data_IF_580646408631
#
_entry.id   IF_580646408631
#
_cell.length_a   1.000
_cell.length_b   1.000
_cell.length_c   1.000
_cell.angle_alpha   90.00
_cell.angle_beta   90.00
_cell.angle_gamma   90.00
#
_symmetry.space_group_name_H-M   'P 1'
#
loop_
_entity.id
_entity.type
_entity.pdbx_description
1 polymer ?
#
# COMPACT_ATOMS: atom_id res chain seq x y z
N UNK A 1 1.15 13.96 6.31
CA UNK A 1 1.26 12.20 6.67
C UNK A 1 -1.28 12.02 6.46
N UNK A 2 -1.67 10.79 6.39
CA UNK A 2 -2.80 10.97 6.31
C UNK A 2 -3.05 9.33 7.45
N UNK A 3 -3.38 10.70 8.96
CA UNK A 3 -3.55 9.72 9.83
C UNK A 3 -4.97 8.89 9.51
N UNK A 4 -5.17 8.25 9.49
CA UNK A 4 -6.35 7.28 9.21
C UNK A 4 -6.82 6.39 10.49
N UNK A 5 -6.15 6.76 12.05
CA UNK A 5 -6.51 6.39 12.81
C UNK A 5 -5.92 7.10 14.12
N UNK A 6 -6.09 7.73 14.69
CA UNK A 6 -6.48 8.79 15.70
C UNK A 6 -6.78 8.43 17.18
N UNK A 7 -6.89 6.56 16.59
CA UNK A 7 -7.17 5.66 18.24
C UNK A 7 -8.82 5.78 18.15
N UNK A 8 -9.35 6.68 17.91
CA UNK A 8 -10.94 7.10 17.79
C UNK A 8 -11.65 5.99 16.90
N UNK A 9 -11.04 5.96 15.73
CA UNK A 9 -12.00 5.04 14.97
C UNK A 9 -12.03 3.58 15.10
N UNK A 10 -13.31 3.03 15.32
CA UNK A 10 -13.02 1.53 15.30
C UNK A 10 -13.38 1.00 13.91
N UNK A 11 -12.69 0.07 13.25
CA UNK A 11 -12.82 -0.16 12.17
C UNK A 11 -14.12 -1.06 11.72
N UNK A 12 -15.12 -0.53 11.13
CA UNK A 12 -16.78 -1.36 11.37
C UNK A 12 -16.56 -2.39 10.00
N UNK A 13 -16.94 -3.74 10.33
CA UNK A 13 -16.57 -4.56 8.58
C UNK A 13 -17.83 -4.43 7.55
N UNK A 14 -18.92 -3.84 8.59
CA UNK A 14 -20.21 -3.41 7.49
C UNK A 14 -20.10 -1.93 6.86
N UNK A 15 -19.67 -1.23 7.25
CA UNK A 15 -19.39 0.01 6.64
C UNK A 15 -18.56 -0.26 5.98
N UNK A 16 -17.34 -0.84 5.97
CA UNK A 16 -16.11 -1.36 5.17
C UNK A 16 -16.83 -1.50 3.61
N UNK A 17 -17.89 -2.96 3.79
CA UNK A 17 -18.02 -3.66 2.73
C UNK A 17 -19.33 -2.76 1.92
N UNK A 18 -20.73 -1.74 2.67
CA UNK A 18 -21.03 -1.14 2.05
C UNK A 18 -20.11 0.22 1.02
N UNK A 19 -19.01 0.93 1.39
CA UNK A 19 -18.20 1.84 0.90
C UNK A 19 -17.89 0.90 -0.08
N UNK A 20 -17.13 0.07 0.38
CA UNK A 20 -16.07 -0.78 -0.59
C UNK A 20 -17.28 -1.35 -2.37
N UNK A 21 -18.32 -2.17 -1.76
CA UNK A 21 -19.70 -2.39 -3.15
C UNK A 21 -19.65 -0.75 -3.97
N UNK A 22 -19.88 0.49 -3.33
CA UNK A 22 -20.24 2.05 -3.83
C UNK A 22 -18.81 2.09 -4.91
N UNK A 23 -17.68 2.27 -4.41
CA UNK A 23 -16.41 2.33 -5.14
C UNK A 23 -16.29 1.31 -6.31
N UNK A 24 -16.66 0.09 -6.06
CA UNK A 24 -16.29 -0.78 -7.10
C UNK A 24 -17.63 -0.69 -8.36
N UNK A 25 -18.63 -0.58 -7.79
CA UNK A 25 -19.79 0.14 -8.98
C UNK A 25 -19.20 1.05 -9.61
N UNK A 26 -19.09 2.46 -9.01
CA UNK A 26 -18.95 3.37 -9.59
C UNK A 26 -17.48 3.00 -10.38
N UNK A 27 -16.14 2.27 -10.32
CA UNK A 27 -15.26 1.79 -10.86
C UNK A 27 -15.67 1.15 -12.14
N UNK A 28 -16.78 0.18 -12.03
CA UNK A 28 -17.25 -0.78 -13.26
C UNK A 28 -18.25 0.34 -14.48
N UNK A 29 -18.61 2.03 -13.94
CA UNK A 29 -19.04 2.51 -14.51
C UNK A 29 -18.41 3.53 -15.37
N UNK A 30 -17.18 4.22 -14.59
CA UNK A 30 -16.01 4.99 -15.23
C UNK A 30 -15.58 4.43 -14.32
N UNK A 31 -14.31 3.55 -15.57
CA UNK A 31 -13.03 3.09 -15.21
C UNK A 31 -11.82 4.03 -15.20
N UNK A 32 -12.32 5.36 -15.40
CA UNK A 32 -11.03 6.65 -15.22
C UNK A 32 -11.13 7.47 -14.17
N UNK A 33 -12.43 7.01 -13.21
CA UNK A 33 -12.40 7.88 -11.99
C UNK A 33 -11.67 7.19 -10.77
N UNK A 34 -10.81 8.65 -11.12
CA UNK A 34 -9.57 8.39 -9.97
C UNK A 34 -10.10 9.26 -8.99
N UNK A 35 -10.60 9.86 -8.35
CA UNK A 35 -11.38 9.83 -6.95
C UNK A 35 -11.53 8.42 -6.78
N UNK A 36 -12.77 7.31 -6.97
CA UNK A 36 -13.03 6.39 -6.56
C UNK A 36 -11.97 5.71 -6.61
N UNK A 37 -10.53 5.58 -7.26
CA UNK A 37 -9.43 4.52 -7.42
C UNK A 37 -9.03 4.51 -6.02
N UNK A 38 -8.65 6.31 -5.69
CA UNK A 38 -7.74 7.06 -4.31
C UNK A 38 -8.72 6.28 -3.37
N UNK A 39 -9.80 6.58 -3.00
CA UNK A 39 -10.73 5.81 -2.06
C UNK A 39 -10.38 4.08 -1.77
N UNK A 40 -10.45 3.76 -2.87
CA UNK A 40 -10.09 2.00 -2.47
C UNK A 40 -9.44 1.77 -2.47
N UNK A 41 -8.26 1.89 -3.09
CA UNK A 41 -6.66 1.93 -2.46
C UNK A 41 -6.53 2.54 -1.10
N UNK A 42 -7.25 3.64 -1.00
CA UNK A 42 -7.06 3.75 0.51
C UNK A 42 -7.74 3.01 1.52
N UNK A 43 -9.11 2.42 1.26
CA UNK A 43 -9.69 1.57 2.09
C UNK A 43 -9.02 -0.02 2.19
N UNK A 44 -8.62 -0.46 0.81
CA UNK A 44 -7.32 -1.90 0.89
C UNK A 44 -6.51 -1.39 1.93
N UNK A 45 -5.83 -0.25 1.59
CA UNK A 45 -4.59 0.04 2.76
C UNK A 45 -5.23 -0.23 4.48
N UNK A 46 -6.15 0.39 4.45
CA UNK A 46 -6.51 0.84 6.25
C UNK A 46 -7.26 0.03 6.79
N UNK A 47 -7.82 -0.95 6.24
CA UNK A 47 -8.66 -2.21 6.44
C UNK A 47 -8.29 -3.38 6.30
N UNK A 48 -6.75 -3.44 5.59
CA UNK A 48 -6.21 -4.62 5.27
C UNK A 48 -5.92 -5.49 6.33
N UNK A 49 -5.93 -5.39 7.61
CA UNK A 49 -6.32 -6.08 8.75
C UNK A 49 -7.62 -6.45 9.56
N UNK A 50 -8.53 -6.29 8.86
CA UNK A 50 -9.65 -6.43 8.99
C UNK A 50 -10.10 -7.71 7.99
N UNK A 51 -9.65 -8.06 6.74
CA UNK A 51 -9.80 -8.70 5.67
C UNK A 51 -8.91 -9.87 5.80
N UNK A 52 -8.10 -9.24 6.47
CA UNK A 52 -6.66 -10.68 6.32
C UNK A 52 -5.81 -10.76 7.52
N UNK A 53 -5.11 -11.98 7.55
CA UNK A 53 -4.46 -11.99 9.54
C UNK A 53 -3.86 -10.88 9.19
N UNK A 54 -3.12 -9.81 10.53
CA UNK A 54 -2.07 -9.75 10.71
C UNK A 54 -0.38 -9.86 10.63
N UNK A 55 -0.19 -11.21 10.11
CA UNK A 55 1.03 -11.91 9.54
C UNK A 55 1.13 -11.17 8.45
N UNK A 56 2.61 -11.05 8.57
CA UNK A 56 3.42 -10.49 7.29
C UNK A 56 3.23 -11.30 6.39
N UNK A 57 3.61 -12.77 6.21
CA UNK A 57 2.87 -14.00 5.57
C UNK A 57 1.45 -14.18 4.81
N UNK A 58 0.84 -12.97 5.39
CA UNK A 58 -0.88 -13.46 5.17
C UNK A 58 -0.89 -13.41 3.81
N UNK A 59 -1.63 -14.21 2.26
CA UNK A 59 -1.81 -13.99 1.37
C UNK A 59 -2.78 -13.27 0.83
N UNK A 60 -3.74 -13.22 1.43
CA UNK A 60 -5.38 -12.01 1.32
C UNK A 60 -4.61 -10.35 1.31
N UNK A 61 -3.53 -10.70 2.94
CA UNK A 61 -3.11 -9.33 2.78
C UNK A 61 -1.94 -8.83 1.38
N UNK A 62 -1.60 -9.44 1.08
CA UNK A 62 -0.40 -9.40 0.28
C UNK A 62 -1.40 -8.85 -1.41
N UNK A 63 -2.58 -9.99 -1.70
CA UNK A 63 -3.16 -9.53 -2.92
C UNK A 63 -4.25 -8.33 -2.26
N UNK A 64 -4.89 -7.74 -1.75
CA UNK A 64 -5.60 -6.96 -1.53
C UNK A 64 -4.67 -5.32 -1.60
N UNK A 65 -3.38 -5.65 -1.13
CA UNK A 65 -1.85 -4.43 -1.54
C UNK A 65 -1.68 -4.23 -2.58
N UNK A 66 -1.83 -5.37 -3.31
CA UNK A 66 -1.03 -5.64 -5.10
C UNK A 66 -2.96 -4.90 -5.39
N UNK A 67 -3.59 -4.79 -5.15
CA UNK A 67 -4.80 -4.54 -5.61
C UNK A 67 -4.98 -2.95 -5.33
N UNK A 68 -4.62 -2.75 -4.19
CA UNK A 68 -4.37 -1.25 -3.52
C UNK A 68 -3.28 -0.99 -4.62
N UNK A 69 -2.26 -1.07 -4.94
CA UNK A 69 -1.18 -0.40 -5.54
C UNK A 69 -1.69 -0.20 -7.41
N UNK A 70 -2.24 -1.08 -7.82
CA UNK A 70 -2.97 -1.41 -8.95
C UNK A 70 -3.91 -0.08 -9.49
N UNK A 71 -4.56 0.17 -8.26
CA UNK A 71 -5.11 1.73 -8.27
C UNK A 71 -4.98 2.72 -8.13
N UNK A 72 -3.87 2.89 -7.13
CA UNK A 72 -3.33 4.04 -6.67
C UNK A 72 -2.03 4.20 -8.29
N UNK A 73 -1.74 3.59 -8.77
CA UNK A 73 -0.91 3.80 -9.67
C UNK A 73 -1.54 4.19 -11.15
N UNK A 74 -2.77 3.36 -11.13
CA UNK A 74 -3.59 4.17 -12.71
C UNK A 74 -4.06 4.94 -11.95
N UNK A 75 -4.86 5.47 -10.87
CA UNK A 75 -5.15 7.17 -10.50
C UNK A 75 -3.51 8.14 -10.89
N UNK A 76 -2.36 7.72 -10.94
CA UNK A 76 -1.22 8.19 -11.11
C UNK A 76 -1.08 8.42 -12.54
N UNK A 77 -1.29 7.56 -13.31
CA UNK A 77 -0.99 7.24 -14.69
C UNK A 77 -1.93 8.06 -15.62
N UNK A 78 -3.68 8.07 -14.75
CA UNK A 78 -4.46 9.61 -15.89
C UNK A 78 -4.25 10.47 -14.95
N UNK A 79 -3.52 10.83 -14.14
CA UNK A 79 -2.87 12.44 -14.00
C UNK A 79 -3.41 12.84 -13.09
N UNK A 80 -3.98 12.03 -12.13
CA UNK A 80 -4.20 12.80 -10.61
C UNK A 80 -3.14 13.56 -9.68
N UNK A 81 -2.85 14.41 -9.96
CA UNK A 81 -2.44 15.25 -9.14
C UNK A 81 -2.89 15.64 -7.38
N UNK A 82 -2.15 14.58 -6.94
CA UNK A 82 -3.00 15.00 -5.27
C UNK A 82 -1.72 14.37 -4.57
N UNK A 83 -0.86 15.19 -3.74
CA UNK A 83 -0.04 14.99 -2.60
C UNK A 83 -0.79 13.82 -1.47
N UNK A 84 -1.94 13.90 -1.35
CA UNK A 84 -2.56 12.64 -0.54
C UNK A 84 -2.37 11.20 -1.49
N UNK A 85 -2.39 11.05 -2.95
CA UNK A 85 -1.72 10.24 -3.63
C UNK A 85 -0.61 9.83 -3.70
N UNK A 86 0.20 10.68 -3.53
CA UNK A 86 1.93 10.14 -3.60
C UNK A 86 1.93 9.44 -1.84
N UNK A 87 1.57 10.24 -0.90
CA UNK A 87 1.32 9.83 0.45
C UNK A 87 0.97 8.00 0.35
N UNK A 88 -0.44 8.11 -0.36
CA UNK A 88 -0.69 6.73 -0.36
C UNK A 88 0.19 5.58 -0.98
N UNK A 89 0.56 5.95 -2.01
CA UNK A 89 1.40 5.26 -2.84
C UNK A 89 2.56 4.77 -2.14
N UNK A 90 3.44 6.03 -1.77
CA UNK A 90 4.61 5.30 -0.54
C UNK A 90 4.44 4.22 0.70
N UNK A 91 2.80 4.45 1.09
CA UNK A 91 2.62 3.65 2.28
C UNK A 91 2.23 2.15 1.44
N UNK A 92 1.44 2.58 0.54
CA UNK A 92 1.11 0.86 0.13
C UNK A 92 2.45 0.30 -0.58
N UNK A 93 3.92 0.45 -1.26
CA UNK A 93 4.45 -0.10 -1.40
C UNK A 93 5.71 0.10 -0.29
N UNK A 94 5.52 0.37 0.83
CA UNK A 94 6.16 0.19 2.49
C UNK A 94 5.10 -1.61 2.74
N UNK A 95 3.54 -1.13 2.76
CA UNK A 95 3.30 -2.12 3.49
C UNK A 95 3.48 -3.91 2.47
N UNK A 96 3.45 -3.39 1.13
CA UNK A 96 4.24 -4.56 0.32
C UNK A 96 5.44 -5.11 0.75
N UNK A 97 5.86 -4.07 0.91
CA UNK A 97 7.49 -4.53 1.81
C UNK A 97 7.72 -5.69 2.50
N UNK A 98 7.09 -5.15 3.69
CA UNK A 98 6.65 -5.57 5.09
C UNK A 98 5.92 -6.97 4.57
N UNK A 99 5.09 -7.33 3.88
CA UNK A 99 4.69 -8.62 3.53
C UNK A 99 5.59 -10.11 3.69
N UNK A 100 7.17 -9.43 3.26
CA UNK A 100 7.88 -10.46 3.17
C UNK A 100 9.17 -10.32 3.68
N UNK A 101 8.73 -9.65 4.85
CA UNK A 101 9.89 -10.01 6.35
C UNK A 101 9.98 -11.11 6.99
N UNK A 102 8.73 -12.20 6.87
CA UNK A 102 8.76 -13.05 7.71
C UNK A 102 8.63 -14.52 6.50
N UNK A 103 9.65 -14.10 4.97
CA UNK A 103 9.81 -15.45 4.62
C UNK A 103 11.19 -16.23 5.31
N UNK A 104 10.36 -17.71 5.50
CA UNK A 104 11.22 -18.37 5.98
C UNK A 104 11.81 -19.51 4.47
N UNK A 105 13.19 -20.20 4.62
CA UNK A 105 14.11 -20.85 3.86
C UNK A 105 13.03 -22.02 3.49
N UNK A 106 12.49 -22.76 4.44
CA UNK A 106 11.83 -24.08 4.63
C UNK A 106 10.78 -23.64 3.89
N UNK A 107 9.81 -22.50 3.47
CA UNK A 107 8.75 -22.79 2.83
C UNK A 107 8.44 -22.14 1.28
N UNK A 108 9.79 -22.38 1.03
CA UNK A 108 10.33 -21.95 -0.82
C UNK A 108 11.59 -22.61 -1.06
N UNK A 109 10.86 -23.00 -2.48
CA UNK A 109 12.40 -23.70 -3.43
C UNK A 109 13.65 -21.78 -3.82
N UNK A 110 14.52 -22.47 -4.06
CA UNK A 110 15.83 -21.59 -4.97
C UNK A 110 15.22 -20.31 -5.24
N UNK A 111 14.50 -21.21 -6.24
CA UNK A 111 13.93 -19.72 -7.41
C UNK A 111 12.84 -18.79 -7.00
N UNK A 112 11.80 -19.39 -6.00
CA UNK A 112 10.98 -18.16 -5.09
C UNK A 112 11.76 -17.75 -4.49
N UNK A 113 12.67 -17.94 -3.97
CA UNK A 113 13.23 -17.02 -2.86
C UNK A 113 13.53 -16.00 -3.49
N UNK A 114 14.03 -16.49 -4.56
CA UNK A 114 14.89 -15.46 -5.62
C UNK A 114 14.07 -14.22 -6.03
N UNK A 115 12.92 -14.91 -6.99
CA UNK A 115 12.03 -13.91 -7.15
C UNK A 115 11.29 -13.01 -5.99
N UNK A 116 11.20 -13.78 -4.56
CA UNK A 116 10.37 -13.23 -3.47
C UNK A 116 11.75 -11.59 -2.93
N UNK A 117 12.93 -12.15 -2.92
CA UNK A 117 13.70 -11.01 -3.25
C UNK A 117 13.95 -10.38 -3.67
N UNK A 118 14.05 -10.46 -5.32
CA UNK A 118 13.51 -9.45 -5.90
C UNK A 118 12.61 -8.47 -6.07
N UNK A 119 11.28 -9.22 -5.45
CA UNK A 119 9.49 -8.35 -5.36
C UNK A 119 10.15 -7.15 -4.25
N UNK A 120 10.66 -7.84 -3.43
CA UNK A 120 11.15 -6.92 -1.99
C UNK A 120 11.93 -6.09 -2.09
N UNK A 121 13.00 -5.81 -2.59
CA UNK A 121 14.04 -4.81 -3.43
C UNK A 121 13.27 -4.08 -3.98
N UNK A 122 12.81 -4.41 -5.20
CA UNK A 122 11.84 -3.60 -5.79
C UNK A 122 10.43 -2.52 -4.83
N UNK A 123 9.45 -3.21 -4.21
CA UNK A 123 9.18 -2.68 -3.83
C UNK A 123 9.84 -1.66 -2.98
N UNK A 124 10.69 -1.71 -1.95
CA UNK A 124 11.66 -1.11 -0.69
C UNK A 124 12.15 -0.01 -1.59
N UNK A 125 12.89 -0.19 -2.89
CA UNK A 125 13.42 0.75 -3.72
C UNK A 125 11.91 1.94 -3.93
N UNK A 126 10.98 1.02 -4.65
CA UNK A 126 10.12 2.26 -5.01
C UNK A 126 9.46 3.24 -3.86
N UNK A 127 9.13 2.06 -2.68
CA UNK A 127 8.49 2.95 -1.32
C UNK A 127 9.88 4.30 -1.05
N UNK A 128 10.95 4.08 -1.21
CA UNK A 128 12.21 4.90 -0.49
C UNK A 128 11.97 6.09 -1.48
N UNK A 129 11.77 5.41 -2.75
CA UNK A 129 11.36 6.86 -3.94
C UNK A 129 10.72 7.57 -3.58
N UNK A 130 9.90 7.33 -3.54
CA UNK A 130 8.45 7.97 -3.59
C UNK A 130 8.09 9.12 -1.43
N UNK A 131 8.97 8.58 -0.96
CA UNK A 131 9.51 9.44 0.37
C UNK A 131 10.57 10.03 -0.02
N UNK A 132 11.30 10.28 -0.35
CA UNK A 132 12.25 11.21 -1.26
C UNK A 132 11.31 12.09 -2.06
N UNK A 133 10.82 11.62 -3.02
CA UNK A 133 9.91 13.13 -3.56
C UNK A 133 8.91 13.52 -2.81
N UNK A 134 8.79 12.65 -1.46
CA UNK A 134 7.37 13.39 -0.49
C UNK A 134 8.43 14.37 0.14
N UNK A 135 9.27 14.29 0.59
CA UNK A 135 10.43 14.74 1.20
C UNK A 135 10.63 16.46 0.53
N UNK A 136 10.36 16.11 -0.74
CA UNK A 136 11.29 17.18 -1.70
C UNK A 136 9.87 18.23 -2.00
N UNK A 137 8.68 17.62 -2.19
CA UNK A 137 7.38 17.84 -2.03
C UNK A 137 6.73 18.55 -0.91
N UNK A 138 6.71 18.48 -0.01
CA UNK A 138 6.74 18.63 1.38
C UNK A 138 7.72 19.01 2.10
N UNK A 139 8.47 20.22 1.87
CA UNK A 139 9.73 19.98 2.74
C UNK A 139 9.67 20.37 4.30
N UNK A 140 8.33 20.96 4.45
CA UNK A 140 8.11 20.85 6.46
C UNK A 140 8.17 19.68 7.07
N UNK A 141 7.34 18.36 6.13
CA UNK A 141 7.49 17.10 6.76
C UNK A 141 7.93 16.48 6.13
N UNK A 142 9.66 16.93 5.60
CA UNK A 142 10.71 16.13 4.95
C UNK A 142 11.30 15.07 5.95
N UNK A 143 11.62 15.75 7.54
CA UNK A 143 12.26 14.76 7.99
C UNK A 143 10.92 13.53 8.60
N UNK A 144 10.04 13.72 8.66
CA UNK A 144 9.00 12.66 8.94
C UNK A 144 8.77 11.73 7.64
N UNK A 145 8.89 11.89 6.36
CA UNK A 145 9.14 11.33 5.70
C UNK A 145 10.48 10.16 5.41
N UNK A 146 11.64 11.00 5.79
CA UNK A 146 12.93 10.11 5.52
C UNK A 146 12.82 9.21 6.83
N UNK A 147 12.19 9.24 7.88
CA UNK A 147 11.64 8.15 9.18
C UNK A 147 11.17 6.92 8.09
N UNK A 148 10.45 7.45 7.74
CA UNK A 148 9.12 6.29 6.71
C UNK A 148 10.32 5.62 6.08
N UNK A 149 11.23 5.94 5.32
CA UNK A 149 12.00 4.94 4.37
C UNK A 149 12.48 3.59 5.19
N UNK A 150 12.56 2.90 4.50
CA UNK A 150 12.84 0.99 4.91
C UNK A 150 14.51 0.99 5.23
N UNK A 151 14.45 0.64 6.00
CA UNK A 151 15.99 0.29 6.64
C UNK A 151 16.76 -1.14 6.40
N UNK A 152 15.84 -1.78 6.64
CA UNK A 152 15.74 -3.47 6.05
C UNK A 152 16.04 -3.96 5.52
N UNK A 153 16.54 -5.45 5.20
CA UNK A 153 16.87 -6.10 4.51
C UNK A 153 15.85 -7.20 4.31
N UNK A 154 15.79 -7.56 2.86
CA UNK A 154 15.17 -9.35 2.57
C UNK A 154 15.69 -10.39 4.02
N UNK A 155 14.90 -11.21 4.45
CA UNK A 155 15.21 -11.63 5.65
C UNK A 155 16.11 -13.24 5.06
N UNK A 156 15.99 -13.89 3.45
CA UNK A 156 16.86 -14.51 3.05
C UNK A 156 18.04 -14.78 2.18
#
# INVERSE_FOLDING_TARGET
MIYINDGSFRPDPKKYAVIADSLDKKLKTDDRDTTSMFYRALLYLSFNDLKAKPSPGDKVALENLVLARNLADKAMGLKMTNIKLEVLRAQIYKELTYRFTSDEAWKYNSKQIADRKSQFNSYKELANKYYDELAELDSSNAYDYQKLKIKYNYPL
#
